data_IF_281627569855
#
_entry.id   IF_281627569855
#
_cell.length_a   1.000
_cell.length_b   1.000
_cell.length_c   1.000
_cell.angle_alpha   90.00
_cell.angle_beta   90.00
_cell.angle_gamma   90.00
#
_symmetry.space_group_name_H-M   'P 1'
#
loop_
_entity.id
_entity.type
_entity.pdbx_description
1 polymer ?
#
# COMPACT_ATOMS: atom_id res chain seq x y z
N UNK A 1 23.57 -4.64 6.80
CA UNK A 1 21.93 -4.12 7.19
C UNK A 1 21.65 -3.29 5.65
N UNK A 2 21.11 -3.85 4.85
CA UNK A 2 21.24 -2.70 4.02
C UNK A 2 19.33 -2.05 4.20
N UNK A 3 19.51 -1.10 4.07
CA UNK A 3 18.02 0.09 4.38
C UNK A 3 17.60 -0.02 2.87
N UNK A 4 16.02 -0.26 2.96
CA UNK A 4 15.23 -0.55 1.43
C UNK A 4 15.26 0.37 1.23
N UNK A 5 15.24 0.62 -0.47
CA UNK A 5 15.61 1.74 -1.04
C UNK A 5 14.32 2.80 -0.96
N UNK A 6 13.84 2.61 -0.45
CA UNK A 6 12.15 3.23 -0.08
C UNK A 6 12.55 4.50 0.72
N UNK A 7 13.68 4.53 2.05
CA UNK A 7 13.60 5.61 2.95
C UNK A 7 14.48 6.12 2.96
N UNK A 8 14.90 7.03 1.84
CA UNK A 8 15.59 8.05 0.87
C UNK A 8 14.59 9.46 0.84
N UNK A 9 14.61 10.25 2.13
CA UNK A 9 14.18 11.57 2.05
C UNK A 9 13.93 12.57 0.72
N UNK A 10 12.38 12.69 0.44
CA UNK A 10 12.14 13.22 -0.51
C UNK A 10 11.13 14.57 -0.47
N UNK A 11 11.14 15.87 -0.66
CA UNK A 11 10.20 16.57 0.31
C UNK A 11 8.71 16.13 -0.46
N UNK A 12 7.92 16.80 1.06
CA UNK A 12 6.65 16.67 1.10
C UNK A 12 5.99 17.40 0.19
N UNK A 13 5.71 17.04 -1.09
CA UNK A 13 4.75 17.67 -2.07
C UNK A 13 3.84 16.41 -2.32
N UNK A 14 2.22 16.54 -2.15
CA UNK A 14 1.12 15.48 -1.94
C UNK A 14 1.51 13.73 -2.96
N UNK A 15 1.27 13.13 -2.76
CA UNK A 15 1.28 11.56 -3.85
C UNK A 15 2.21 10.75 -4.07
N UNK A 16 2.71 10.25 -3.26
CA UNK A 16 3.98 8.87 -3.09
C UNK A 16 3.52 8.10 -2.02
N UNK A 17 3.22 6.80 -1.40
CA UNK A 17 3.34 5.98 -0.90
C UNK A 17 4.05 5.84 -0.05
N UNK A 18 4.21 6.01 1.22
CA UNK A 18 4.84 5.97 2.67
C UNK A 18 4.65 5.04 3.08
N UNK A 19 5.78 3.87 3.71
CA UNK A 19 5.85 2.95 4.50
C UNK A 19 4.69 3.09 5.48
N UNK A 20 3.87 2.45 5.99
CA UNK A 20 3.08 2.34 6.74
C UNK A 20 4.00 1.61 8.54
N UNK A 21 3.79 2.76 9.29
CA UNK A 21 5.04 2.14 10.22
C UNK A 21 4.50 1.07 11.43
N UNK A 22 5.19 -0.28 11.09
CA UNK A 22 5.02 -1.12 12.47
C UNK A 22 4.77 -2.32 10.61
N UNK A 23 3.96 -2.20 9.86
CA UNK A 23 3.61 -2.96 8.56
C UNK A 23 2.08 -3.07 9.26
N UNK A 24 1.90 -4.49 8.35
CA UNK A 24 0.39 -5.19 8.80
C UNK A 24 0.92 -6.75 8.90
N UNK A 25 0.60 -7.62 9.64
CA UNK A 25 0.57 -9.20 9.85
C UNK A 25 2.26 -9.58 9.88
N UNK A 26 3.27 -8.54 10.47
CA UNK A 26 4.52 -8.76 10.53
C UNK A 26 4.92 -8.43 8.89
N UNK A 27 4.04 -7.78 7.40
CA UNK A 27 4.37 -7.52 6.09
C UNK A 27 4.74 -5.95 6.11
N UNK A 28 5.79 -5.94 5.56
CA UNK A 28 5.37 -4.31 5.30
C UNK A 28 4.69 -4.03 3.97
N UNK A 29 3.99 -2.53 4.08
CA UNK A 29 2.86 -1.94 3.36
C UNK A 29 3.03 -0.48 3.18
N UNK A 30 3.35 -0.43 1.99
CA UNK A 30 3.42 0.99 1.68
C UNK A 30 1.56 1.74 1.75
N UNK A 31 1.51 3.18 2.33
CA UNK A 31 0.26 3.42 2.13
C UNK A 31 -0.14 4.96 1.72
N UNK A 32 -0.95 5.29 1.39
CA UNK A 32 -1.30 6.61 0.33
C UNK A 32 -2.48 6.63 0.61
N UNK A 33 -2.93 8.17 1.17
CA UNK A 33 -4.06 8.87 1.58
C UNK A 33 -4.41 9.54 0.00
N UNK A 34 -6.34 8.86 -0.32
CA UNK A 34 -6.82 9.17 -1.48
C UNK A 34 -8.06 9.92 -1.12
N UNK A 35 -8.23 10.36 -2.04
CA UNK A 35 -9.81 10.85 -1.81
C UNK A 35 -10.93 9.95 -2.92
N UNK A 36 -12.35 9.84 -2.80
CA UNK A 36 -13.44 9.80 -3.99
C UNK A 36 -12.61 9.76 -5.39
N UNK A 37 -12.86 11.48 -5.04
CA UNK A 37 -12.56 12.40 -6.15
C UNK A 37 -11.57 12.11 -6.86
N UNK A 38 -10.46 11.60 -6.42
CA UNK A 38 -9.07 11.25 -6.74
C UNK A 38 -9.28 9.73 -7.71
N UNK A 39 -9.97 9.27 -7.06
CA UNK A 39 -9.89 7.34 -7.22
C UNK A 39 -10.88 7.80 -8.93
N UNK A 40 -11.77 8.44 -8.88
CA UNK A 40 -12.72 8.50 -10.15
C UNK A 40 -11.57 9.02 -11.14
N UNK A 41 -10.92 9.83 -10.77
CA UNK A 41 -9.96 10.13 -12.17
C UNK A 41 -8.90 9.59 -12.45
N UNK A 42 -8.35 8.82 -11.46
CA UNK A 42 -6.96 7.51 -11.58
C UNK A 42 -6.76 6.95 -10.94
N UNK A 43 -6.41 5.41 -11.71
CA UNK A 43 -6.43 4.14 -11.00
C UNK A 43 -5.68 3.98 -9.73
N UNK A 44 -5.86 3.40 -8.95
CA UNK A 44 -5.03 2.78 -7.69
C UNK A 44 -3.59 2.17 -8.65
N UNK A 45 -4.03 1.22 -9.45
CA UNK A 45 -2.52 0.49 -10.13
C UNK A 45 -1.67 1.61 -11.08
N UNK A 46 -2.21 2.59 -11.14
CA UNK A 46 -1.61 3.94 -12.07
C UNK A 46 -0.49 4.40 -10.83
N UNK A 47 -1.45 4.90 -10.19
CA UNK A 47 -0.88 5.60 -9.09
C UNK A 47 0.60 4.72 -8.41
N UNK A 48 0.46 3.43 -8.16
CA UNK A 48 1.47 2.62 -7.74
C UNK A 48 2.63 2.69 -8.66
N UNK A 49 2.11 2.67 -10.21
CA UNK A 49 3.06 2.18 -10.88
C UNK A 49 3.94 3.83 -10.99
N UNK A 50 3.31 5.06 -11.15
CA UNK A 50 3.67 6.24 -11.26
C UNK A 50 5.02 7.21 -9.89
N UNK A 51 4.41 6.22 -8.68
CA UNK A 51 4.69 6.95 -7.61
C UNK A 51 5.63 5.96 -6.83
N UNK A 52 5.59 4.56 -6.91
CA UNK A 52 6.55 3.87 -6.55
C UNK A 52 7.59 3.63 -7.10
N UNK A 53 8.96 3.73 -6.80
CA UNK A 53 10.15 3.52 -7.64
C UNK A 53 10.16 1.54 -8.00
N UNK A 54 10.03 1.12 -9.45
CA UNK A 54 10.16 0.14 -9.95
C UNK A 54 9.10 -0.49 -9.97
N UNK A 55 7.87 -0.15 -9.38
CA UNK A 55 6.84 -0.91 -9.52
C UNK A 55 6.50 -0.98 -10.78
N UNK A 56 6.43 0.02 -11.61
CA UNK A 56 5.94 0.27 -13.51
C UNK A 56 6.17 -1.01 -13.89
N UNK A 57 7.81 -1.66 -13.81
CA UNK A 57 8.40 -2.67 -14.43
C UNK A 57 8.01 -4.08 -13.92
N UNK A 58 7.41 -3.96 -12.53
CA UNK A 58 7.26 -5.09 -11.08
C UNK A 58 5.54 -5.51 -10.91
N UNK A 59 5.05 -4.72 -11.82
CA UNK A 59 3.22 -4.65 -10.80
C UNK A 59 3.05 -5.97 -10.45
N UNK A 60 3.58 -7.13 -11.01
CA UNK A 60 2.94 -8.57 -10.32
C UNK A 60 3.40 -9.23 -9.52
N UNK A 61 4.42 -8.33 -8.71
CA UNK A 61 4.91 -8.89 -7.68
C UNK A 61 4.26 -7.41 -6.43
N UNK A 62 3.49 -6.50 -6.54
CA UNK A 62 2.74 -6.21 -5.73
C UNK A 62 1.09 -6.33 -5.87
N UNK A 63 0.40 -6.47 -4.58
CA UNK A 63 -0.82 -6.11 -4.18
C UNK A 63 -1.42 -5.03 -3.94
N UNK A 64 -2.39 -4.61 -3.69
CA UNK A 64 -3.27 -3.49 -3.27
C UNK A 64 -4.40 -4.07 -2.11
N UNK A 65 -5.09 -2.88 -1.29
CA UNK A 65 -5.94 -3.04 -0.97
C UNK A 65 -6.72 -1.46 -0.61
N UNK A 66 -7.56 -1.62 0.16
CA UNK A 66 -8.12 -0.10 0.14
C UNK A 66 -9.18 0.01 1.05
N UNK A 67 -9.10 0.89 1.89
CA UNK A 67 -10.52 0.95 3.38
C UNK A 67 -10.18 2.59 3.71
N UNK A 68 -11.71 2.82 4.53
CA UNK A 68 -12.10 3.64 4.38
C UNK A 68 -11.57 4.46 5.75
N UNK A 69 -11.24 5.30 6.44
CA UNK A 69 -10.38 6.49 7.14
C UNK A 69 -12.35 6.27 7.62
N UNK A 70 -11.35 6.81 9.32
CA UNK A 70 -12.39 7.49 10.34
C UNK A 70 -13.14 8.82 9.72
N UNK A 71 -12.24 9.78 9.10
CA UNK A 71 -12.40 10.84 8.57
C UNK A 71 -12.86 11.64 7.31
N UNK A 72 -13.38 10.03 6.70
CA UNK A 72 -14.51 9.77 5.47
C UNK A 72 -13.56 9.35 4.06
N UNK A 73 -12.12 10.19 4.35
CA UNK A 73 -10.60 9.69 3.43
C UNK A 73 -10.72 8.32 3.03
N UNK A 74 -9.93 7.92 1.94
CA UNK A 74 -9.70 6.10 1.62
C UNK A 74 -7.79 6.25 1.94
N UNK A 75 -7.90 5.22 2.46
CA UNK A 75 -6.32 4.83 2.38
C UNK A 75 -6.12 3.59 1.19
N UNK A 76 -5.10 4.01 0.24
CA UNK A 76 -4.65 2.26 -0.28
C UNK A 76 -3.58 1.65 -0.19
N UNK A 77 -3.45 0.96 0.12
CA UNK A 77 -2.25 0.12 0.80
C UNK A 77 -1.70 -0.51 -0.50
N UNK A 78 -0.16 -1.03 -0.37
CA UNK A 78 0.55 -1.15 -1.58
C UNK A 78 1.05 -2.59 -0.79
N UNK A 79 1.50 -3.76 -1.05
CA UNK A 79 2.44 -4.71 -0.30
C UNK A 79 3.39 -5.57 -1.04
N UNK A 80 4.52 -5.20 -1.19
CA UNK A 80 5.61 -5.82 -2.55
C UNK A 80 5.89 -7.55 -1.47
N UNK A 81 5.91 -9.00 -2.93
CA UNK A 81 6.58 -9.96 -2.35
C UNK A 81 7.99 -10.33 -2.04
N UNK A 82 7.84 -10.74 -0.65
CA UNK A 82 9.08 -10.78 -0.25
C UNK A 82 9.53 -12.42 0.10
N UNK A 83 10.47 -12.73 -0.01
CA UNK A 83 10.45 -14.43 -0.09
C UNK A 83 11.28 -14.13 1.75
N UNK A 84 11.94 -13.00 2.38
CA UNK A 84 13.14 -12.90 3.45
C UNK A 84 11.62 -12.55 4.51
N UNK A 85 10.59 -12.06 4.23
CA UNK A 85 9.60 -12.02 4.89
C UNK A 85 8.31 -13.26 4.90
N UNK A 86 8.51 -13.88 4.06
CA UNK A 86 7.48 -14.58 3.24
C UNK A 86 6.23 -14.47 3.54
N UNK A 87 5.96 -13.19 2.67
CA UNK A 87 5.44 -12.30 1.89
C UNK A 87 4.84 -12.97 0.97
N UNK A 88 3.59 -12.86 0.37
CA UNK A 88 3.45 -13.76 -0.50
C UNK A 88 2.84 -12.35 -1.76
N UNK A 89 3.01 -11.01 -1.09
CA UNK A 89 2.06 -10.18 -1.93
C UNK A 89 0.15 -10.39 -1.99
N UNK A 90 0.32 -10.95 -0.48
CA UNK A 90 -1.38 -11.12 -0.48
C UNK A 90 -1.96 -10.29 0.53
N UNK A 91 -3.07 -9.26 -0.49
CA UNK A 91 -3.28 -8.35 0.22
C UNK A 91 -4.86 -8.24 0.89
N UNK A 92 -5.16 -9.85 0.65
CA UNK A 92 -6.13 -10.47 1.28
C UNK A 92 -5.73 -10.82 2.70
N UNK A 93 -4.86 -10.88 3.29
CA UNK A 93 -4.59 -11.02 4.38
C UNK A 93 -5.03 -10.32 5.60
N UNK A 94 -5.12 -8.87 5.50
CA UNK A 94 -5.39 -7.95 6.48
C UNK A 94 -7.29 -8.05 5.89
N UNK A 95 -7.58 -8.78 5.21
CA UNK A 95 -9.51 -9.13 5.29
C UNK A 95 -9.60 -10.07 6.35
N UNK A 96 -10.53 -10.05 6.95
CA UNK A 96 -11.74 -11.47 7.67
C UNK A 96 -12.81 -12.02 7.56
N UNK A 97 -12.66 -12.73 6.70
CA UNK A 97 -13.66 -13.34 6.35
C UNK A 97 -14.82 -13.88 6.88
N UNK A 98 -14.83 -13.95 8.34
CA UNK A 98 -15.39 -14.83 9.19
C UNK A 98 -16.41 -13.15 9.44
N UNK A 99 -15.90 -12.36 9.40
CA UNK A 99 -16.39 -10.77 9.61
C UNK A 99 -16.52 -10.47 11.21
N UNK A 100 -15.70 -11.03 12.40
CA UNK A 100 -15.94 -10.83 13.13
C UNK A 100 -15.89 -8.98 14.08
N UNK A 101 -15.12 -8.23 13.00
CA UNK A 101 -15.83 -6.89 13.21
C UNK A 101 -17.17 -6.32 13.48
N UNK A 102 -17.79 -7.38 13.23
CA UNK A 102 -19.66 -7.05 13.06
C UNK A 102 -20.06 -7.43 13.98
N UNK A 103 -19.94 -8.47 15.27
CA UNK A 103 -20.43 -8.79 16.33
C UNK A 103 -20.17 -7.91 17.22
#
# INVERSE_FOLDING_TARGET
>A
MSVPSWTRTRPQSAAAGLPLPGGLLGHEYLARRVTETELAQRSPFLMLAEEVPEAREHMGRFALAMAKQSDGSLVLLATERNLLTLNRASAEEIQDHSCAILQ
#
